data_IF_625223273820
#
_entry.id   IF_625223273820
#
_cell.length_a   1.000
_cell.length_b   1.000
_cell.length_c   1.000
_cell.angle_alpha   90.00
_cell.angle_beta   90.00
_cell.angle_gamma   90.00
#
_symmetry.space_group_name_H-M   'P 1'
#
loop_
_entity.id
_entity.type
_entity.pdbx_description
1 polymer ?
#
# COMPACT_ATOMS: atom_id res chain seq x y z
N UNK A 1 -7.15 -0.49 -18.01
CA UNK A 1 -6.24 -1.83 -17.50
C UNK A 1 -6.90 -2.74 -16.54
N UNK A 2 -7.39 -3.85 -16.81
CA UNK A 2 -7.99 -4.65 -15.86
C UNK A 2 -6.75 -5.90 -15.09
N UNK A 3 -7.79 -6.71 -13.93
CA UNK A 3 -6.06 -6.95 -12.85
C UNK A 3 -5.65 -8.46 -13.48
N UNK A 4 -6.20 -9.08 -14.62
CA UNK A 4 -5.81 -10.04 -16.01
C UNK A 4 -4.87 -9.75 -16.37
N UNK A 5 -4.95 -7.77 -17.23
CA UNK A 5 -3.61 -7.59 -17.85
C UNK A 5 -2.76 -6.85 -17.39
N UNK A 6 -2.86 -6.32 -15.81
CA UNK A 6 -1.97 -6.45 -15.17
C UNK A 6 -1.03 -6.67 -14.86
N UNK A 7 -1.78 -8.60 -13.89
CA UNK A 7 -1.08 -9.88 -13.85
C UNK A 7 -0.13 -10.05 -15.02
N UNK A 8 -0.47 -9.98 -16.32
CA UNK A 8 0.13 -11.04 -17.79
C UNK A 8 1.14 -9.84 -18.05
N UNK A 9 1.14 -8.25 -17.59
CA UNK A 9 1.76 -7.46 -17.87
C UNK A 9 3.55 -7.56 -16.89
N UNK A 10 2.75 -8.26 -15.77
CA UNK A 10 3.62 -8.37 -14.80
C UNK A 10 4.57 -9.74 -14.69
N UNK A 11 4.29 -10.81 -16.05
CA UNK A 11 4.22 -12.26 -15.96
C UNK A 11 4.17 -13.01 -14.88
N UNK A 12 3.33 -12.48 -14.41
CA UNK A 12 2.36 -13.71 -12.98
C UNK A 12 1.29 -14.07 -13.64
N UNK A 13 1.04 -15.15 -13.54
CA UNK A 13 -0.18 -16.25 -13.78
C UNK A 13 -1.34 -15.21 -12.83
N UNK A 14 -2.39 -15.03 -13.92
CA UNK A 14 -3.45 -14.94 -13.47
C UNK A 14 -4.44 -15.67 -12.80
N UNK A 15 -4.04 -15.86 -11.77
CA UNK A 15 -4.62 -16.87 -10.68
C UNK A 15 -5.54 -16.21 -10.04
N UNK A 16 -7.11 -17.16 -9.69
CA UNK A 16 -7.86 -16.21 -8.81
C UNK A 16 -7.67 -15.59 -8.00
N UNK A 17 -6.58 -16.51 -6.49
CA UNK A 17 -6.24 -15.44 -5.50
C UNK A 17 -6.12 -14.19 -5.82
N UNK A 18 -5.14 -14.15 -7.08
CA UNK A 18 -4.31 -13.23 -7.33
C UNK A 18 -5.27 -11.77 -7.95
N UNK A 19 -5.90 -12.44 -8.84
CA UNK A 19 -7.09 -11.36 -9.09
C UNK A 19 -7.97 -10.82 -8.52
N UNK A 20 -8.42 -11.65 -7.23
CA UNK A 20 -9.07 -11.09 -6.28
C UNK A 20 -8.56 -10.13 -5.30
N UNK A 21 -7.23 -10.85 -4.83
CA UNK A 21 -6.41 -9.49 -4.11
C UNK A 21 -5.98 -8.60 -4.76
N UNK A 22 -5.12 -8.89 -5.78
CA UNK A 22 -4.95 -7.41 -6.46
C UNK A 22 -6.05 -6.28 -6.94
N UNK A 23 -7.15 -7.34 -7.24
CA UNK A 23 -8.70 -5.97 -7.43
C UNK A 23 -9.16 -5.35 -5.99
N UNK A 24 -8.50 -6.22 -5.12
CA UNK A 24 -9.60 -5.69 -3.74
C UNK A 24 -8.34 -4.38 -3.56
N UNK A 25 -7.34 -4.59 -3.81
CA UNK A 25 -5.85 -3.38 -3.49
C UNK A 25 -5.89 -2.40 -4.30
N UNK A 26 -6.73 -2.43 -5.75
CA UNK A 26 -7.19 -1.47 -6.62
C UNK A 26 -8.47 -0.20 -6.74
N UNK A 27 -9.33 -0.99 -6.08
CA UNK A 27 -10.59 -0.72 -5.31
C UNK A 27 -10.63 0.32 -4.35
N UNK A 28 -9.59 -0.12 -3.87
CA UNK A 28 -9.70 0.79 -2.02
C UNK A 28 -8.91 1.70 -2.06
N UNK A 29 -7.96 1.60 -3.42
CA UNK A 29 -6.90 3.08 -3.51
C UNK A 29 -6.40 3.28 -2.23
N UNK A 30 -5.98 2.30 -1.45
CA UNK A 30 -5.10 3.35 -0.38
C UNK A 30 -4.23 1.64 0.69
N UNK A 31 -3.30 1.79 1.47
CA UNK A 31 -3.05 0.87 1.97
C UNK A 31 -3.17 0.08 2.93
N UNK A 32 -3.17 -1.26 2.42
CA UNK A 32 -4.22 -2.00 3.87
C UNK A 32 -3.21 -2.99 4.12
N UNK A 33 -3.22 -3.12 5.61
CA UNK A 33 -2.67 -4.25 6.04
C UNK A 33 -3.27 -5.82 5.60
N UNK A 34 -2.74 -6.87 6.04
CA UNK A 34 -2.56 -8.57 5.79
C UNK A 34 -4.26 -8.34 6.59
N UNK A 35 -4.53 -8.24 7.81
CA UNK A 35 -5.50 -8.25 8.41
C UNK A 35 -6.85 -7.85 7.73
N UNK A 36 -6.67 -6.97 7.65
CA UNK A 36 -7.58 -5.82 6.27
C UNK A 36 -8.20 -6.49 5.69
N UNK A 37 -6.98 -6.94 4.59
CA UNK A 37 -7.39 -7.44 3.80
C UNK A 37 -8.52 -8.64 3.54
N UNK A 38 -7.39 -9.04 4.57
CA UNK A 38 -8.49 -10.65 5.24
C UNK A 38 -9.85 -10.86 5.34
N UNK A 39 -10.13 -9.30 6.21
CA UNK A 39 -11.63 -8.88 6.56
C UNK A 39 -12.38 -8.77 5.72
N UNK A 40 -11.44 -8.00 4.43
CA UNK A 40 -12.35 -7.21 3.44
C UNK A 40 -12.55 -8.69 1.89
N UNK A 41 -11.93 -9.60 2.43
CA UNK A 41 -12.29 -10.76 1.49
C UNK A 41 -13.53 -11.59 1.41
N UNK A 42 -14.38 -11.75 0.06
CA UNK A 42 -15.62 -12.29 0.19
C UNK A 42 -15.52 -13.55 0.61
N UNK A 43 -14.18 -14.02 0.08
CA UNK A 43 -14.23 -15.56 0.00
C UNK A 43 -12.69 -15.55 1.09
N UNK A 44 -12.83 -16.26 1.72
CA UNK A 44 -11.63 -16.20 3.05
C UNK A 44 -10.59 -17.17 2.20
N UNK A 45 -9.34 -16.33 2.38
CA UNK A 45 -8.07 -17.00 1.98
C UNK A 45 -7.51 -17.46 2.87
N UNK A 46 -6.75 -18.70 3.36
CA UNK A 46 -6.29 -19.11 4.71
C UNK A 46 -4.86 -18.28 4.42
N UNK A 47 -4.47 -17.51 5.86
CA UNK A 47 -3.26 -16.86 5.95
C UNK A 47 -1.87 -17.08 5.24
N UNK A 48 -1.37 -18.75 4.94
CA UNK A 48 0.12 -18.55 4.17
C UNK A 48 -0.46 -17.45 2.87
N UNK A 49 -1.81 -18.53 2.30
CA UNK A 49 -2.26 -18.53 0.88
C UNK A 49 -2.33 -16.30 0.26
N UNK A 50 -2.56 -16.06 1.49
CA UNK A 50 -2.86 -14.60 1.41
C UNK A 50 -1.36 -13.98 1.41
N UNK A 51 -0.33 -14.43 2.24
CA UNK A 51 1.07 -13.76 2.22
C UNK A 51 1.69 -14.09 1.18
N UNK A 52 1.13 -15.04 1.03
CA UNK A 52 2.25 -15.85 -0.82
C UNK A 52 1.79 -14.93 -1.39
N UNK A 53 0.48 -14.39 -1.90
CA UNK A 53 0.20 -14.01 -2.90
C UNK A 53 0.53 -12.72 -2.92
N UNK A 54 0.47 -12.06 -1.66
CA UNK A 54 1.20 -10.43 -1.44
C UNK A 54 2.35 -10.66 -1.96
N UNK A 55 3.01 -11.41 -1.76
CA UNK A 55 4.71 -11.37 -1.59
C UNK A 55 5.13 -11.46 -2.83
N UNK A 56 4.59 -12.63 -3.87
CA UNK A 56 4.85 -12.86 -5.17
C UNK A 56 4.63 -11.54 -6.06
N UNK A 57 3.05 -10.72 -5.40
CA UNK A 57 2.85 -9.40 -6.21
C UNK A 57 3.77 -8.37 -6.50
N UNK A 58 4.10 -8.10 -4.39
CA UNK A 58 5.22 -7.11 -4.59
C UNK A 58 6.28 -7.26 -4.87
N UNK A 59 7.13 -8.77 -5.11
CA UNK A 59 8.48 -8.77 -5.81
C UNK A 59 8.37 -8.35 -7.41
N UNK A 60 6.75 -8.65 -7.49
CA UNK A 60 7.01 -8.42 -9.63
C UNK A 60 6.89 -7.07 -9.54
N UNK A 61 6.40 -6.34 -8.49
CA UNK A 61 6.65 -4.32 -8.87
C UNK A 61 4.93 -4.21 -8.65
N UNK A 62 4.24 -4.87 -9.39
CA UNK A 62 2.91 -4.50 -9.30
C UNK A 62 2.06 -4.36 -7.71
N UNK A 63 2.42 -4.62 -6.62
CA UNK A 63 2.06 -4.05 -5.53
C UNK A 63 3.06 -3.36 -4.65
N UNK A 64 2.70 -2.36 -4.00
CA UNK A 64 3.73 -1.63 -3.39
C UNK A 64 3.47 -2.16 -1.99
N UNK A 65 4.82 -1.84 -0.72
CA UNK A 65 4.62 -2.09 0.61
C UNK A 65 5.11 -1.26 1.19
N UNK A 66 4.22 -0.87 2.54
CA UNK A 66 4.97 0.44 3.27
C UNK A 66 4.58 -0.03 4.63
N UNK A 67 5.67 0.38 5.82
CA UNK A 67 5.85 -0.38 6.86
C UNK A 67 5.35 1.17 7.65
N UNK A 68 4.68 0.82 8.70
CA UNK A 68 3.72 1.60 9.23
C UNK A 68 4.22 2.21 10.44
N UNK A 69 4.56 2.87 11.50
CA UNK A 69 5.09 3.30 12.55
C UNK A 69 5.18 2.21 13.69
N UNK A 70 3.37 1.59 13.39
CA UNK A 70 3.29 0.49 14.03
C UNK A 70 4.18 -1.01 14.10
N UNK A 71 4.99 -0.52 12.99
CA UNK A 71 5.51 -2.16 12.29
C UNK A 71 5.07 -3.22 11.48
N UNK A 72 3.25 -2.72 11.41
CA UNK A 72 2.84 -3.09 10.60
C UNK A 72 2.99 -2.75 8.93
N UNK A 73 3.35 -3.85 8.19
CA UNK A 73 3.31 -4.02 6.75
C UNK A 73 1.76 -3.56 6.30
N UNK A 74 2.02 -2.49 5.07
CA UNK A 74 0.68 -2.48 4.60
C UNK A 74 0.92 -2.50 2.80
N UNK A 75 -0.80 -2.67 2.11
CA UNK A 75 0.10 -3.52 0.47
C UNK A 75 -0.76 -2.42 -0.18
N UNK A 76 -0.66 -1.96 -1.11
CA UNK A 76 -1.16 -0.67 -1.83
C UNK A 76 -1.03 -1.28 -3.52
N UNK A 77 -2.22 -1.46 -4.35
CA UNK A 77 -1.76 -1.36 -5.79
C UNK A 77 -2.66 -0.19 -6.32
N UNK A 78 -2.29 0.00 -7.65
CA UNK A 78 -3.20 1.36 -8.43
C UNK A 78 -3.06 1.10 -10.09
N UNK A 79 -4.39 0.96 -10.67
CA UNK A 79 -4.18 1.05 -12.14
C UNK A 79 -3.27 2.04 -12.39
N UNK A 80 -2.18 1.17 -13.63
CA UNK A 80 -1.21 2.38 -14.27
C UNK A 80 -2.08 2.88 -15.35
N UNK A 81 -3.04 3.08 -15.55
CA UNK A 81 -3.28 3.99 -16.33
C UNK A 81 -3.89 5.33 -15.52
N UNK A 82 -3.91 5.05 -14.35
CA UNK A 82 -4.49 6.50 -13.52
C UNK A 82 -3.20 6.74 -12.86
N UNK A 83 -3.96 8.49 -12.33
CA UNK A 83 -2.71 8.79 -11.83
C UNK A 83 -2.26 8.34 -9.76
N UNK A 84 -1.91 7.13 -10.13
CA UNK A 84 -2.26 6.17 -9.20
C UNK A 84 -0.89 6.27 -8.26
N UNK A 85 -0.32 5.62 -7.05
CA UNK A 85 0.34 5.53 -6.34
C UNK A 85 1.58 4.60 -7.40
N UNK A 86 3.06 5.32 -7.70
CA UNK A 86 4.02 4.89 -7.92
C UNK A 86 4.89 4.03 -7.33
N UNK A 87 4.84 4.11 -6.14
CA UNK A 87 5.69 3.83 -4.90
C UNK A 87 6.68 4.88 -4.19
N UNK A 88 6.25 6.17 -4.81
CA UNK A 88 7.23 7.35 -4.70
C UNK A 88 6.78 8.73 -4.34
N UNK A 89 6.03 8.12 -3.28
CA UNK A 89 5.05 9.40 -2.21
C UNK A 89 5.00 9.32 -1.01
N UNK A 90 5.09 10.47 -0.36
CA UNK A 90 5.05 9.85 1.27
C UNK A 90 2.68 9.12 1.64
N UNK A 91 3.51 8.93 2.81
CA UNK A 91 2.14 8.12 3.21
C UNK A 91 1.47 8.79 4.36
N UNK A 92 0.36 8.74 4.70
CA UNK A 92 -0.23 9.34 6.50
C UNK A 92 -0.69 8.04 6.65
N UNK A 93 -0.21 7.86 8.21
CA UNK A 93 -1.07 6.77 9.09
C UNK A 93 -1.45 7.36 10.47
N UNK A 94 -3.26 7.09 10.54
CA UNK A 94 -3.72 7.41 11.76
C UNK A 94 -3.36 6.67 12.74
N UNK A 95 -2.49 6.90 13.62
CA UNK A 95 -2.25 6.25 14.75
C UNK A 95 -3.30 5.52 15.81
N UNK A 96 -4.38 5.87 15.87
CA UNK A 96 -6.11 5.92 16.46
C UNK A 96 -7.08 5.08 15.63
N UNK A 97 -6.61 4.51 14.25
CA UNK A 97 -7.56 3.99 13.58
C UNK A 97 -6.94 3.16 13.25
N UNK A 98 -5.47 3.50 12.82
CA UNK A 98 -4.57 2.52 11.91
C UNK A 98 -5.12 2.67 10.27
N UNK A 99 -5.99 3.53 10.23
CA UNK A 99 -5.70 4.20 8.30
C UNK A 99 -4.65 4.36 7.89
N UNK A 100 -4.21 3.99 6.71
CA UNK A 100 -3.32 4.54 5.58
C UNK A 100 -3.55 5.59 4.91
N UNK A 101 -3.04 6.72 4.31
CA UNK A 101 -3.35 7.37 3.07
C UNK A 101 -2.24 7.21 2.00
N UNK A 102 -2.26 7.23 1.08
CA UNK A 102 -1.19 7.43 0.11
C UNK A 102 -1.65 9.15 -0.70
N UNK A 103 -0.32 9.99 -0.05
CA UNK A 103 -0.37 11.18 -0.24
C UNK A 103 -0.11 11.76 -2.13
N UNK A 104 -0.41 11.14 -2.55
CA UNK A 104 -0.20 11.01 -4.12
C UNK A 104 -0.05 12.73 -4.67
N UNK A 105 0.15 13.58 -4.37
CA UNK A 105 0.14 15.02 -4.95
C UNK A 105 1.15 15.30 -4.50
N UNK A 106 2.17 14.66 -3.44
CA UNK A 106 3.17 15.08 -3.03
C UNK A 106 4.87 13.92 -3.74
N UNK A 107 6.12 14.20 -3.76
CA UNK A 107 6.63 13.30 -4.15
C UNK A 107 8.16 13.16 -2.48
N UNK A 108 8.56 12.47 -2.50
CA UNK A 108 9.56 11.60 -1.59
C UNK A 108 11.08 12.54 -2.24
N UNK A 109 11.61 13.45 -1.21
CA UNK A 109 12.84 13.99 -1.27
C UNK A 109 13.82 13.32 -2.04
N UNK A 110 14.83 13.61 -2.80
CA UNK A 110 16.06 12.84 -3.25
C UNK A 110 16.88 12.91 -2.00
N UNK A 111 17.34 11.74 -1.64
CA UNK A 111 18.14 10.97 -0.71
C UNK A 111 19.22 10.64 -1.23
N UNK A 112 20.58 11.26 -0.90
CA UNK A 112 21.62 10.41 -1.43
C UNK A 112 22.66 10.26 -0.21
N UNK A 113 23.22 8.77 -0.61
CA UNK A 113 24.32 7.81 0.32
C UNK A 113 25.42 8.67 0.49
N UNK A 114 26.22 7.72 1.19
CA UNK A 114 27.54 7.65 0.80
C UNK A 114 28.31 7.01 -0.36
N UNK A 115 29.30 7.16 -1.25
CA UNK A 115 29.85 6.37 -1.54
C UNK A 115 29.85 4.53 -1.39
N UNK A 116 29.40 3.64 -2.44
CA UNK A 116 29.48 2.38 -1.81
C UNK A 116 28.28 1.70 -1.40
N UNK A 117 27.38 2.57 -1.32
CA UNK A 117 26.28 2.01 -0.87
C UNK A 117 25.05 2.42 -1.43
N UNK A 118 24.19 1.60 -1.48
CA UNK A 118 23.37 0.93 -2.77
C UNK A 118 21.77 1.69 -2.29
N UNK A 119 20.58 1.91 -2.91
CA UNK A 119 19.76 2.24 -2.12
C UNK A 119 19.16 1.54 -2.71
N UNK A 120 17.80 1.14 -2.28
CA UNK A 120 16.97 -0.03 -2.84
C UNK A 120 15.65 0.09 -2.49
N UNK A 121 15.61 1.59 -1.55
CA UNK A 121 14.07 2.23 -1.32
C UNK A 121 14.01 2.74 -0.51
N UNK A 122 12.87 3.92 -0.71
CA UNK A 122 12.73 4.97 0.80
C UNK A 122 11.29 4.80 0.75
N UNK A 123 11.14 5.52 2.20
CA UNK A 123 9.33 5.65 2.00
C UNK A 123 9.71 6.80 3.17
N UNK A 124 8.55 7.50 3.64
CA UNK A 124 8.10 8.87 4.17
C UNK A 124 7.04 8.43 4.73
N UNK A 125 6.54 8.10 6.15
CA UNK A 125 5.39 7.97 6.74
C UNK A 125 5.42 9.12 7.82
N UNK A 126 3.74 9.76 7.51
CA UNK A 126 3.81 11.17 8.63
C UNK A 126 2.54 10.36 9.25
N UNK A 127 2.47 10.53 10.67
CA UNK A 127 1.54 10.33 11.24
C UNK A 127 1.01 11.27 12.67
N UNK A 128 -0.07 10.98 13.08
CA UNK A 128 -1.45 11.65 13.51
C UNK A 128 -2.72 10.82 13.86
N UNK A 129 -3.50 11.89 13.55
CA UNK A 129 -5.30 11.50 13.71
C UNK A 129 -5.51 12.23 12.37
N UNK A 130 -6.35 10.83 12.12
CA UNK A 130 -7.56 11.10 10.47
C UNK A 130 -8.32 12.30 10.97
N UNK A 131 -9.06 12.90 10.02
CA UNK A 131 -10.12 13.97 10.18
C UNK A 131 -11.24 13.09 10.69
N UNK A 132 -11.33 12.05 10.99
CA UNK A 132 -12.86 11.17 11.80
C UNK A 132 -12.38 10.97 12.96
N UNK A 133 -11.10 11.21 13.18
CA UNK A 133 -10.81 10.84 14.81
C UNK A 133 -10.56 12.16 15.72
N UNK A 134 -10.39 12.62 14.69
CA UNK A 134 -9.56 14.08 15.28
C UNK A 134 -10.74 14.25 16.55
N UNK A 135 -10.53 15.11 17.98
CA UNK A 135 -11.54 15.62 18.49
C UNK A 135 -11.96 17.21 17.66
N UNK A 136 -13.38 17.46 18.11
CA UNK A 136 -13.80 19.01 17.15
C UNK A 136 -13.55 20.08 17.76
N UNK A 137 -12.51 20.06 19.39
CA UNK A 137 -11.80 20.95 19.87
C UNK A 137 -10.90 20.87 19.32
N UNK A 138 -10.19 20.60 19.06
CA UNK A 138 -8.01 20.62 18.56
C UNK A 138 -7.98 20.97 16.94
N UNK A 139 -8.22 22.16 17.14
CA UNK A 139 -8.16 22.61 15.64
C UNK A 139 -6.88 23.34 15.23
N UNK A 140 -6.28 24.08 16.44
CA UNK A 140 -5.39 24.84 16.30
C UNK A 140 -3.96 23.83 16.55
N UNK A 141 -3.71 23.16 16.58
CA UNK A 141 -2.47 22.36 17.25
C UNK A 141 -1.85 22.20 15.98
N UNK A 142 -1.09 23.07 15.95
CA UNK A 142 -0.20 23.03 15.24
C UNK A 142 0.62 22.70 14.91
#
# INVERSE_FOLDING_TARGET
>A
MNVEQMLNNAKLRATNQRKVVLGLLIEKASPLSHSEISSMLTEPLDKVTLYRTLQTMTASGIVHQVQGLDGVWRFCAHDPESKGCPGDHPHFLCLHCGKMICLTDQRLPRVEVPDGMTVEGKQLVVYGCCSECRPETEDEQR
#
